data_IF_210962810053
#
_entry.id   IF_210962810053
#
_cell.length_a   1.000
_cell.length_b   1.000
_cell.length_c   1.000
_cell.angle_alpha   90.00
_cell.angle_beta   90.00
_cell.angle_gamma   90.00
#
_symmetry.space_group_name_H-M   'P 1'
#
loop_
_entity.id
_entity.type
_entity.pdbx_description
1 polymer ?
#
# COMPACT_ATOMS: atom_id res chain seq x y z
N UNK A 1 -5.77 5.83 14.58
CA UNK A 1 -3.91 6.21 14.56
C UNK A 1 -3.99 7.57 13.24
N UNK A 2 -3.30 8.02 14.19
CA UNK A 2 -2.96 9.55 13.59
C UNK A 2 -2.27 9.82 12.42
N UNK A 3 -1.94 10.52 11.84
CA UNK A 3 -1.28 10.71 10.25
C UNK A 3 0.10 10.68 10.88
N UNK A 4 1.04 11.14 11.80
CA UNK A 4 2.21 10.79 12.37
C UNK A 4 2.71 9.22 11.71
N UNK A 5 1.59 8.24 12.24
CA UNK A 5 1.93 6.99 13.15
C UNK A 5 1.88 5.93 11.60
N UNK A 6 0.74 6.71 10.77
CA UNK A 6 0.54 6.54 9.36
C UNK A 6 1.61 6.59 8.28
N UNK A 7 2.19 7.74 8.78
CA UNK A 7 3.22 7.70 7.95
C UNK A 7 4.33 7.55 8.07
N UNK A 8 4.54 6.65 9.39
CA UNK A 8 5.87 5.98 10.02
C UNK A 8 6.09 4.51 9.44
N UNK A 9 4.40 4.19 9.44
CA UNK A 9 3.98 2.43 8.88
C UNK A 9 4.42 2.48 7.58
N UNK A 10 3.91 3.55 6.93
CA UNK A 10 4.35 3.48 5.37
C UNK A 10 5.56 3.54 4.95
N UNK A 11 6.30 4.18 5.71
CA UNK A 11 7.97 4.32 5.61
C UNK A 11 8.14 2.88 5.87
N UNK A 12 7.61 2.51 6.97
CA UNK A 12 8.59 0.98 7.25
C UNK A 12 7.67 -0.02 6.17
N UNK A 13 6.53 0.06 5.50
CA UNK A 13 6.60 -1.11 5.23
C UNK A 13 7.54 -0.96 3.45
N UNK A 14 7.22 0.43 3.40
CA UNK A 14 8.16 0.88 2.27
C UNK A 14 9.83 0.88 1.91
N UNK A 15 10.55 0.26 3.24
CA UNK A 15 12.07 0.15 3.64
C UNK A 15 12.65 1.66 3.54
N UNK A 16 11.78 2.68 4.00
CA UNK A 16 12.46 4.00 3.85
C UNK A 16 12.45 4.53 5.30
N UNK A 17 11.67 3.92 6.18
CA UNK A 17 12.41 4.13 7.55
C UNK A 17 13.32 3.42 8.36
N UNK A 18 14.16 4.66 8.81
CA UNK A 18 15.44 4.52 9.79
C UNK A 18 15.05 3.12 10.87
N UNK A 19 14.04 2.66 11.16
CA UNK A 19 13.89 1.48 12.00
C UNK A 19 13.97 0.11 11.18
N UNK A 20 14.84 -1.07 11.83
CA UNK A 20 15.16 -2.18 11.36
C UNK A 20 14.15 -2.78 10.63
N UNK A 21 13.91 -3.28 9.10
CA UNK A 21 13.13 -3.88 8.84
C UNK A 21 12.98 -5.18 9.57
N UNK A 22 11.56 -5.53 9.21
CA UNK A 22 10.84 -6.76 9.62
C UNK A 22 10.14 -7.95 8.87
N UNK A 23 9.67 -8.96 9.18
CA UNK A 23 9.01 -10.02 7.97
C UNK A 23 7.39 -9.33 8.42
N UNK A 24 7.08 -8.31 9.22
CA UNK A 24 5.87 -7.63 9.26
C UNK A 24 6.08 -6.00 7.98
N UNK A 25 7.08 -6.00 7.63
CA UNK A 25 7.43 -5.13 6.61
C UNK A 25 7.36 -5.73 5.14
N UNK A 26 6.60 -4.72 4.24
CA UNK A 26 5.68 -5.38 2.98
C UNK A 26 7.12 -5.56 1.79
N UNK A 27 7.87 -4.32 1.73
CA UNK A 27 9.27 -4.94 1.07
C UNK A 27 9.77 -5.62 1.33
N UNK A 28 10.11 -5.61 3.24
CA UNK A 28 11.23 -6.90 3.41
C UNK A 28 10.50 -8.41 3.12
N UNK A 29 9.17 -8.33 3.06
CA UNK A 29 8.66 -9.84 2.89
C UNK A 29 8.81 -10.07 1.41
N UNK A 30 8.65 -9.23 0.70
CA UNK A 30 9.07 -9.42 -1.02
C UNK A 30 10.55 -9.76 -1.06
N UNK A 31 11.27 -9.16 -0.19
CA UNK A 31 12.89 -9.47 -0.71
C UNK A 31 12.95 -10.74 0.09
N UNK A 32 12.24 -11.42 0.95
CA UNK A 32 12.34 -12.72 1.45
C UNK A 32 11.88 -13.65 0.58
N UNK A 33 10.86 -13.22 -0.29
CA UNK A 33 10.01 -14.26 -1.23
C UNK A 33 11.17 -14.45 -2.26
N UNK A 34 11.85 -13.40 -2.56
CA UNK A 34 12.47 -13.84 -4.04
C UNK A 34 14.09 -14.22 -3.31
N UNK A 35 14.42 -13.94 -2.09
CA UNK A 35 15.56 -14.91 -1.43
C UNK A 35 15.88 -15.90 -1.28
N UNK A 36 14.45 -16.14 -1.07
CA UNK A 36 14.14 -17.70 -0.21
C UNK A 36 13.39 -18.34 -1.52
N UNK A 37 13.11 -18.05 -2.47
CA UNK A 37 12.19 -18.28 -3.48
C UNK A 37 10.79 -19.38 -3.08
N UNK A 38 10.40 -19.03 -1.90
CA UNK A 38 9.30 -19.55 -1.10
C UNK A 38 8.28 -18.08 -0.87
N UNK A 39 7.28 -18.84 -1.03
CA UNK A 39 5.96 -17.79 -1.12
C UNK A 39 5.84 -17.35 0.44
N UNK A 40 5.43 -16.01 0.96
CA UNK A 40 4.99 -15.59 2.39
C UNK A 40 3.99 -14.78 1.97
N UNK A 41 2.82 -15.39 3.03
CA UNK A 41 1.56 -14.61 2.58
C UNK A 41 1.74 -12.69 2.60
N UNK A 42 1.58 -12.22 1.54
CA UNK A 42 1.60 -10.23 1.92
C UNK A 42 0.14 -10.12 1.87
N UNK A 43 -1.39 -10.30 1.80
CA UNK A 43 -2.18 -9.94 1.57
C UNK A 43 -2.49 -9.06 2.81
N UNK A 44 -2.23 -9.41 4.03
CA UNK A 44 -2.70 -8.90 5.21
C UNK A 44 -1.34 -7.73 5.19
N UNK A 45 -0.27 -7.79 4.68
CA UNK A 45 0.44 -6.11 5.18
C UNK A 45 0.34 -5.77 3.66
N UNK A 46 -1.04 -5.87 2.60
CA UNK A 46 -1.32 -4.76 2.08
C UNK A 46 -2.27 -4.07 2.58
N UNK A 47 -3.27 -4.64 3.71
CA UNK A 47 -4.67 -4.47 4.42
C UNK A 47 -3.50 -3.96 5.45
N UNK A 48 -2.58 -3.56 5.55
CA UNK A 48 -1.97 -2.69 6.53
C UNK A 48 -1.91 -1.80 6.35
N UNK A 49 -1.37 -1.52 4.97
CA UNK A 49 -0.95 -0.53 3.99
C UNK A 49 -2.58 0.35 3.48
N UNK A 50 -3.20 -0.21 3.46
CA UNK A 50 -4.64 0.13 3.32
C UNK A 50 -5.47 1.02 4.67
N UNK A 51 -5.04 0.49 5.72
CA UNK A 51 -5.77 1.29 6.97
C UNK A 51 -4.47 2.57 7.31
N UNK A 52 -3.23 2.24 6.56
CA UNK A 52 -2.60 3.50 6.90
C UNK A 52 -3.51 4.77 6.16
N UNK A 53 -3.18 4.40 4.42
CA UNK A 53 -4.32 5.01 3.72
C UNK A 53 -5.59 5.76 4.10
N UNK A 54 -6.39 4.47 4.71
CA UNK A 54 -7.42 5.44 5.75
C UNK A 54 -7.32 6.89 6.41
N UNK A 55 -6.02 6.53 7.15
CA UNK A 55 -5.48 7.65 7.98
C UNK A 55 -4.92 8.75 7.50
N UNK A 56 -4.25 8.66 6.08
CA UNK A 56 -4.36 9.44 5.21
C UNK A 56 -4.72 10.44 4.39
N UNK A 57 -5.98 9.58 3.85
CA UNK A 57 -6.82 9.84 3.17
C UNK A 57 -7.99 11.02 4.20
N UNK A 58 -8.11 10.47 5.44
CA UNK A 58 -8.76 11.68 6.22
C UNK A 58 -8.09 12.73 6.56
N UNK A 59 -6.27 13.01 6.84
CA UNK A 59 -5.50 14.04 6.99
C UNK A 59 -5.39 14.79 5.58
N UNK A 60 -5.41 14.11 4.14
CA UNK A 60 -5.27 15.33 3.07
C UNK A 60 -6.34 15.44 2.62
N UNK A 61 -7.78 14.93 2.66
CA UNK A 61 -9.15 15.27 2.22
C UNK A 61 -10.26 15.99 2.90
N UNK A 62 -9.82 15.34 5.02
CA UNK A 62 -10.91 16.07 5.39
C UNK A 62 -11.59 14.68 6.59
N UNK A 63 -12.26 14.96 7.53
CA UNK A 63 -12.60 13.89 8.53
C UNK A 63 -14.16 13.05 7.40
N UNK A 64 -14.35 14.01 6.66
CA UNK A 64 -15.84 13.06 5.60
C UNK A 64 -14.69 13.59 3.96
N UNK A 65 -14.20 12.75 3.19
CA UNK A 65 -13.42 13.00 1.60
C UNK A 65 -14.82 13.48 0.86
N UNK A 66 -15.42 12.75 1.07
CA UNK A 66 -16.58 12.64 -0.39
C UNK A 66 -17.39 14.31 -0.15
N UNK A 67 -17.73 14.78 0.98
CA UNK A 67 -18.39 16.44 1.24
C UNK A 67 -17.41 17.24 1.46
N UNK A 68 -15.64 16.97 1.63
CA UNK A 68 -15.14 17.78 1.48
C UNK A 68 -15.03 18.77 0.48
N UNK A 69 -15.10 20.46 0.46
CA UNK A 69 -15.00 21.17 -0.84
C UNK A 69 -13.17 20.80 -1.34
N UNK A 70 -13.23 21.08 -2.10
CA UNK A 70 -11.80 20.70 -3.32
C UNK A 70 -10.50 21.52 -2.63
N UNK A 71 -11.05 23.02 -1.99
CA UNK A 71 -10.06 24.09 -1.59
C UNK A 71 -9.82 23.56 0.05
N UNK A 72 -10.63 22.42 0.96
CA UNK A 72 -10.33 22.54 1.84
C UNK A 72 -9.02 21.07 2.22
N UNK A 73 -8.92 20.84 0.93
CA UNK A 73 -8.24 19.47 0.42
C UNK A 73 -6.48 19.47 0.46
N UNK A 74 -5.91 19.13 0.75
CA UNK A 74 -4.49 19.18 0.82
C UNK A 74 -4.30 19.52 -0.55
N UNK A 75 -3.42 20.83 -0.65
CA UNK A 75 -2.96 20.84 -2.13
C UNK A 75 -1.79 20.62 -2.78
N UNK A 76 -0.64 20.08 -1.66
CA UNK A 76 0.60 19.24 -1.38
C UNK A 76 0.59 18.77 -1.00
N UNK A 77 1.66 17.29 -0.93
CA UNK A 77 2.12 16.06 -0.57
C UNK A 77 3.49 15.79 0.14
N UNK A 78 3.26 15.35 1.06
CA UNK A 78 4.73 15.35 1.91
C UNK A 78 5.63 14.35 0.85
N UNK A 79 6.62 14.82 0.65
CA UNK A 79 7.70 14.29 -0.12
C UNK A 79 8.36 13.07 0.78
N UNK A 80 8.11 12.71 2.01
CA UNK A 80 8.09 11.56 2.34
C UNK A 80 7.44 10.46 2.47
N UNK A 81 6.08 10.92 2.51
CA UNK A 81 4.67 9.91 1.64
C UNK A 81 5.17 9.52 0.14
N UNK A 82 5.14 10.20 -0.64
CA UNK A 82 5.54 9.96 -1.89
C UNK A 82 6.35 9.44 -2.30
N UNK A 83 7.64 9.83 -1.92
CA UNK A 83 8.60 8.65 -1.66
C UNK A 83 8.37 7.03 -0.95
N UNK A 84 7.86 7.26 0.06
CA UNK A 84 7.46 5.75 0.16
C UNK A 84 6.27 4.67 -0.44
N UNK A 85 5.27 6.05 -0.81
CA UNK A 85 4.49 5.37 -1.64
C UNK A 85 4.84 4.70 -2.85
N UNK A 86 5.46 5.36 -3.70
CA UNK A 86 6.38 5.15 -4.90
C UNK A 86 7.38 3.86 -4.95
N UNK A 87 7.90 4.19 -3.46
CA UNK A 87 8.67 2.57 -3.56
C UNK A 87 8.18 1.90 -3.03
N UNK A 88 7.07 1.76 -2.73
CA UNK A 88 5.78 0.48 -2.82
C UNK A 88 5.30 -0.13 -3.79
N UNK A 89 4.69 0.95 -4.69
CA UNK A 89 4.23 0.59 -5.86
C UNK A 89 5.31 0.29 -6.67
N UNK A 90 6.60 0.80 -7.10
CA UNK A 90 7.62 0.18 -8.20
C UNK A 90 8.14 -0.70 -7.67
N UNK A 91 8.15 -1.19 -6.98
CA UNK A 91 9.41 -2.75 -5.69
C UNK A 91 7.85 -3.77 -5.97
N UNK A 92 6.61 -3.40 -5.62
CA UNK A 92 5.30 -4.07 -5.65
C UNK A 92 4.84 -4.97 -6.77
N UNK A 93 5.29 -4.03 -7.47
CA UNK A 93 4.80 -4.37 -9.58
C UNK A 93 5.75 -4.60 -9.98
N UNK A 94 7.17 -4.61 -9.47
CA UNK A 94 8.32 -5.36 -10.14
C UNK A 94 8.25 -6.90 -9.35
N UNK A 95 7.93 -7.37 -8.34
CA UNK A 95 8.01 -8.70 -7.71
C UNK A 95 6.89 -9.11 -7.99
N UNK A 96 5.63 -8.55 -8.20
CA UNK A 96 4.50 -9.29 -8.89
C UNK A 96 4.92 -9.48 -10.12
N UNK A 97 5.12 -9.34 -10.97
CA UNK A 97 5.86 -9.62 -12.65
C UNK A 97 6.98 -10.34 -12.39
N UNK A 98 7.78 -10.61 -11.55
CA UNK A 98 8.64 -11.78 -11.19
C UNK A 98 8.23 -12.58 -10.96
N UNK A 99 7.44 -12.96 -9.83
CA UNK A 99 6.43 -13.74 -9.48
C UNK A 99 5.98 -14.46 -10.38
N UNK A 100 5.14 -13.70 -11.51
CA UNK A 100 4.17 -14.38 -12.34
C UNK A 100 5.01 -15.25 -13.40
N UNK A 101 6.62 -14.62 -13.54
CA UNK A 101 7.12 -15.12 -14.16
C UNK A 101 7.95 -16.03 -14.08
N UNK A 102 8.41 -16.25 -12.55
CA UNK A 102 9.17 -17.25 -11.87
C UNK A 102 8.42 -18.78 -11.79
N UNK A 103 8.86 -19.66 -12.32
CA UNK A 103 8.74 -21.25 -11.59
C UNK A 103 9.37 -21.50 -10.39
N UNK A 104 7.63 -22.28 -9.48
CA UNK A 104 7.77 -23.04 -8.37
C UNK A 104 7.21 -21.81 -7.45
N UNK A 105 5.78 -20.63 -8.14
CA UNK A 105 4.97 -20.50 -7.18
C UNK A 105 3.87 -20.58 -7.85
N UNK A 106 2.86 -20.84 -6.83
CA UNK A 106 1.60 -21.80 -7.48
C UNK A 106 0.84 -20.50 -7.63
N UNK A 107 -0.41 -20.74 -8.37
CA UNK A 107 -1.88 -20.12 -9.48
C UNK A 107 -2.05 -19.10 -7.97
N UNK A 108 -2.09 -19.57 -6.75
CA UNK A 108 -2.82 -19.22 -5.32
C UNK A 108 -1.83 -17.56 -5.21
N UNK A 109 -0.49 -18.38 -5.15
CA UNK A 109 1.00 -17.30 -4.91
C UNK A 109 0.51 -16.06 -5.43
N UNK A 110 0.62 -16.44 -7.19
CA UNK A 110 0.46 -15.14 -8.13
C UNK A 110 -0.34 -14.90 -7.85
N UNK A 111 -1.67 -14.86 -7.81
CA UNK A 111 -3.35 -14.14 -7.55
C UNK A 111 -3.21 -13.00 -6.38
N UNK A 112 -2.60 -14.26 -4.76
CA UNK A 112 -2.22 -13.29 -4.40
C UNK A 112 -1.29 -11.95 -3.98
N UNK A 113 -0.41 -11.96 -4.75
CA UNK A 113 0.82 -11.08 -4.80
C UNK A 113 0.38 -10.02 -6.15
N UNK A 114 -0.43 -10.09 -7.10
CA UNK A 114 -0.67 -9.60 -8.16
C UNK A 114 -2.21 -8.51 -7.03
N UNK A 115 -2.49 -9.46 -6.58
CA UNK A 115 -4.52 -9.17 -5.76
C UNK A 115 -3.46 -7.72 -4.77
N UNK A 116 -2.07 -7.81 -4.15
CA UNK A 116 -2.32 -7.39 -2.72
C UNK A 116 -1.40 -6.29 -3.16
N UNK A 117 -0.84 -6.01 -4.50
CA UNK A 117 -0.23 -4.88 -4.96
C UNK A 117 -1.00 -4.37 -6.00
N UNK A 118 -2.49 -4.76 -6.27
CA UNK A 118 -3.32 -3.96 -6.91
C UNK A 118 -3.94 -3.18 -5.76
N UNK A 119 -4.38 -4.00 -4.89
CA UNK A 119 -5.08 -3.05 -3.72
C UNK A 119 -4.54 -1.88 -3.18
N UNK A 120 -3.10 -2.25 -3.05
CA UNK A 120 -2.04 -1.31 -2.69
C UNK A 120 -2.05 0.61 -3.92
N UNK A 121 -1.75 0.11 -5.31
CA UNK A 121 -2.32 1.06 -6.07
C UNK A 121 -3.66 1.27 -6.10
N UNK A 122 -4.81 1.22 -6.43
CA UNK A 122 -5.80 1.75 -6.21
C UNK A 122 -6.40 1.94 -4.78
N UNK A 123 -5.78 1.97 -3.78
CA UNK A 123 -5.84 2.46 -2.85
C UNK A 123 -5.18 3.86 -2.44
N UNK A 124 -4.42 3.67 -3.12
CA UNK A 124 -3.42 5.03 -3.30
C UNK A 124 -4.25 6.14 -3.83
N UNK A 125 -4.61 5.81 -5.59
CA UNK A 125 -5.35 6.43 -6.42
C UNK A 125 -6.37 6.64 -5.76
N UNK A 126 -7.24 6.01 -4.56
CA UNK A 126 -8.72 6.75 -3.92
C UNK A 126 -8.38 7.75 -3.00
N UNK A 127 -6.89 7.86 -2.39
CA UNK A 127 -6.12 8.91 -1.69
C UNK A 127 -6.22 10.17 -2.41
N UNK A 128 -5.75 9.69 -3.62
CA UNK A 128 -5.01 10.95 -4.43
C UNK A 128 -6.70 11.72 -4.85
N UNK A 129 -7.61 10.91 -5.37
CA UNK A 129 -9.02 11.48 -5.89
C UNK A 129 -10.01 11.83 -4.68
N UNK A 130 -9.62 11.56 -3.73
CA UNK A 130 -10.03 12.40 -2.11
C UNK A 130 -11.73 12.31 -1.91
N UNK A 131 -12.19 11.34 -2.85
CA UNK A 131 -13.76 11.34 -2.92
C UNK A 131 -14.49 10.18 -2.33
N UNK A 132 -13.59 9.55 -1.74
CA UNK A 132 -14.07 8.23 -0.50
C UNK A 132 -14.22 8.34 0.76
N UNK A 133 -14.93 7.72 1.32
CA UNK A 133 -14.70 7.99 2.18
C UNK A 133 -14.06 6.35 3.63
N UNK A 134 -14.31 5.43 2.84
CA UNK A 134 -13.60 4.34 2.96
C UNK A 134 -13.14 3.83 1.68
N UNK A 135 -11.29 3.62 2.09
CA UNK A 135 -9.83 3.48 0.85
C UNK A 135 -10.68 1.79 0.77
N UNK A 136 -10.58 1.00 2.16
CA UNK A 136 -10.89 -0.07 2.33
C UNK A 136 -12.05 -0.60 1.67
N UNK A 137 -12.84 -0.07 1.88
CA UNK A 137 -14.67 -0.65 1.13
C UNK A 137 -14.70 -0.82 -0.68
N UNK A 138 -13.90 0.51 -1.07
CA UNK A 138 -13.54 0.60 -2.16
C UNK A 138 -12.59 -0.36 -2.90
N UNK A 139 -11.27 -0.47 -2.58
CA UNK A 139 -10.30 -1.20 -3.03
C UNK A 139 -10.79 -2.75 -3.33
N UNK A 140 -12.40 -2.92 -2.09
CA UNK A 140 -12.84 -4.32 -2.12
C UNK A 140 -13.58 -4.33 -3.33
N UNK A 141 -14.46 -3.33 -3.65
CA UNK A 141 -15.50 -3.32 -4.69
C UNK A 141 -14.63 -3.80 -5.91
N UNK A 142 -13.55 -2.74 -6.52
CA UNK A 142 -12.70 -2.53 -7.73
C UNK A 142 -12.05 -4.37 -7.42
N UNK A 143 -11.95 -5.33 -6.79
CA UNK A 143 -11.19 -6.29 -6.71
C UNK A 143 -12.07 -7.83 -6.69
N UNK A 144 -13.26 -7.40 -6.56
CA UNK A 144 -14.45 -8.33 -6.80
C UNK A 144 -14.57 -8.94 -7.88
#
# INVERSE_FOLDING_TARGET
MDYPTALERIQRHAGTSKNKPSADDFLQTLFLISDKKGFRPVQPLAENILDCFEVVNVHLNGEQPSEAAAETKAQTLDRALVYAVNNLLTTGRKYAEWVERESGFEVADVQEMSRAVKAIELGWNFVLAGEFDSIRREVANWLE
#
